data_IF_484165447298
#
_entry.id   IF_484165447298
#
_cell.length_a   1.000
_cell.length_b   1.000
_cell.length_c   1.000
_cell.angle_alpha   90.00
_cell.angle_beta   90.00
_cell.angle_gamma   90.00
#
_symmetry.space_group_name_H-M   'P 1'
#
loop_
_entity.id
_entity.type
_entity.pdbx_description
1 polymer ?
#
# COMPACT_ATOMS: atom_id res chain seq x y z
N UNK A 1 -22.36 27.46 9.43
CA UNK A 1 -22.06 26.81 8.51
C UNK A 1 -22.13 26.99 8.18
N UNK A 2 -22.33 26.36 8.43
CA UNK A 2 -22.05 26.37 7.58
C UNK A 2 -22.19 26.53 7.03
N UNK A 3 -22.66 27.02 7.31
CA UNK A 3 -21.68 26.91 6.34
C UNK A 3 -22.18 26.49 5.69
N UNK A 4 -21.91 26.89 6.07
CA UNK A 4 -22.06 26.62 5.21
C UNK A 4 -21.66 26.80 4.53
N UNK A 5 -22.07 26.80 5.00
CA UNK A 5 -21.56 26.93 4.23
C UNK A 5 -22.03 26.68 4.11
N UNK A 6 -22.19 26.82 4.27
CA UNK A 6 -22.38 26.39 3.92
C UNK A 6 -22.07 26.03 4.07
N UNK A 7 -21.97 25.40 4.66
CA UNK A 7 -21.68 25.22 4.48
C UNK A 7 -21.86 24.35 5.15
N UNK A 8 -22.42 23.83 5.29
CA UNK A 8 -21.80 23.65 5.44
C UNK A 8 -21.83 22.88 5.75
N UNK A 9 -22.30 22.56 6.31
CA UNK A 9 -21.86 21.67 6.81
C UNK A 9 -21.25 20.80 6.60
N UNK A 10 -20.94 21.36 6.97
CA UNK A 10 -20.78 20.18 5.92
C UNK A 10 -20.03 19.06 6.58
N UNK A 11 -20.30 18.21 6.19
CA UNK A 11 -19.68 17.28 6.24
C UNK A 11 -18.62 17.15 6.08
N UNK A 12 -17.38 16.69 6.68
CA UNK A 12 -16.32 16.95 6.86
C UNK A 12 -16.03 16.39 4.81
N UNK A 13 -15.30 17.01 4.48
CA UNK A 13 -14.80 16.34 3.09
C UNK A 13 -13.47 15.52 3.27
N UNK A 14 -13.20 14.42 2.34
CA UNK A 14 -12.07 13.79 2.23
C UNK A 14 -11.30 15.10 1.85
N UNK A 15 -9.75 15.57 2.30
CA UNK A 15 -9.01 16.35 1.70
C UNK A 15 -8.12 16.05 0.88
N UNK A 16 -8.06 14.93 0.61
CA UNK A 16 -7.11 14.16 -0.29
C UNK A 16 -7.84 13.27 -1.43
N UNK A 17 -7.73 13.62 -2.50
CA UNK A 17 -8.75 12.17 -3.58
C UNK A 17 -7.89 10.98 -3.55
N UNK A 18 -9.06 9.66 -3.34
CA UNK A 18 -9.25 8.62 -3.50
C UNK A 18 -8.20 7.79 -4.63
N UNK A 19 -7.44 7.39 -4.00
CA UNK A 19 -6.55 6.36 -4.72
C UNK A 19 -7.18 5.11 -5.65
N UNK A 20 -7.76 4.29 -5.13
CA UNK A 20 -8.49 3.30 -5.67
C UNK A 20 -9.88 3.52 -6.35
N UNK A 21 -10.28 2.81 -7.46
CA UNK A 21 -11.60 3.38 -8.41
C UNK A 21 -12.33 3.12 -7.16
N UNK A 22 -12.73 2.32 -6.55
CA UNK A 22 -13.94 1.82 -5.65
C UNK A 22 -13.56 2.57 -4.10
N UNK A 23 -14.32 3.50 -3.76
CA UNK A 23 -14.33 4.00 -1.89
C UNK A 23 -14.42 2.68 -1.30
N UNK A 24 -13.60 2.10 -0.56
CA UNK A 24 -13.61 1.42 0.60
C UNK A 24 -13.89 1.96 1.77
N UNK A 25 -14.28 0.88 2.95
CA UNK A 25 -13.87 1.55 4.34
C UNK A 25 -12.63 2.12 4.96
N UNK A 26 -11.61 1.38 4.63
CA UNK A 26 -9.96 1.31 4.57
C UNK A 26 -9.71 2.59 4.28
N UNK A 27 -10.10 2.65 3.22
CA UNK A 27 -9.26 4.20 2.81
C UNK A 27 -9.96 5.22 3.08
N UNK A 28 -11.19 5.45 3.14
CA UNK A 28 -12.02 6.05 3.88
C UNK A 28 -11.23 6.44 5.28
N UNK A 29 -11.21 5.66 5.77
CA UNK A 29 -10.73 5.63 6.93
C UNK A 29 -9.58 5.99 7.24
N UNK A 30 -8.63 5.97 6.13
CA UNK A 30 -7.18 6.77 6.19
C UNK A 30 -7.14 7.97 5.89
N UNK A 31 -8.05 8.29 4.95
CA UNK A 31 -8.03 9.49 4.14
C UNK A 31 -8.16 10.75 5.24
N UNK A 32 -9.54 10.32 5.90
CA UNK A 32 -10.60 11.32 6.60
C UNK A 32 -9.48 11.45 8.46
N UNK A 33 -9.41 9.99 8.89
CA UNK A 33 -8.85 9.83 10.24
C UNK A 33 -7.52 9.49 10.05
N UNK A 34 -6.81 9.14 9.27
CA UNK A 34 -5.27 8.89 9.33
C UNK A 34 -4.93 7.49 9.89
N UNK A 35 -6.25 6.42 10.29
CA UNK A 35 -6.21 5.09 10.53
C UNK A 35 -5.70 4.24 9.12
N UNK A 36 -4.63 3.72 9.93
CA UNK A 36 -3.92 2.57 9.17
C UNK A 36 -4.22 1.37 9.50
N UNK A 37 -4.13 0.90 8.81
CA UNK A 37 -4.64 -1.13 8.25
C UNK A 37 -4.19 -1.79 7.48
N UNK A 38 -3.94 -2.71 7.65
CA UNK A 38 -3.44 -3.98 6.89
C UNK A 38 -4.71 -4.22 6.07
N UNK A 39 -5.76 -3.78 5.72
CA UNK A 39 -6.75 -3.95 4.47
C UNK A 39 -6.79 -2.83 3.43
N UNK A 40 -6.10 -2.14 3.83
CA UNK A 40 -5.77 -0.77 3.05
C UNK A 40 -4.60 -1.37 2.73
N UNK A 41 -3.49 -1.74 2.93
CA UNK A 41 -2.34 -1.94 2.18
C UNK A 41 -2.38 -3.67 1.48
N UNK A 42 -3.19 -4.20 1.85
CA UNK A 42 -3.75 -4.92 0.85
C UNK A 42 -4.49 -4.48 -0.81
N UNK A 43 -5.17 -3.59 0.19
CA UNK A 43 -6.22 -2.92 -1.30
C UNK A 43 -5.24 -2.22 -2.63
N UNK A 44 -4.09 -1.26 -1.82
CA UNK A 44 -3.44 -0.67 -2.44
C UNK A 44 -2.00 -1.47 -3.11
N UNK A 45 -1.71 -2.40 -2.81
CA UNK A 45 -0.69 -3.52 -3.44
C UNK A 45 -1.39 -4.19 -4.77
N UNK A 46 -2.78 -4.84 -4.21
CA UNK A 46 -3.38 -5.26 -5.40
C UNK A 46 -3.90 -4.59 -6.58
N UNK A 47 -4.02 -3.21 -6.00
CA UNK A 47 -4.01 -2.00 -7.71
C UNK A 47 -3.20 -2.21 -7.91
N UNK A 48 -1.84 -1.51 -7.10
CA UNK A 48 -0.43 -2.08 -7.89
C UNK A 48 -0.51 -2.57 -8.78
N UNK A 49 -0.34 -3.95 -8.72
CA UNK A 49 -0.57 -5.19 -9.39
C UNK A 49 -1.18 -5.21 -10.15
N UNK A 50 -2.82 -5.04 -10.38
CA UNK A 50 -3.22 -5.23 -11.25
C UNK A 50 -3.05 -4.05 -12.46
N UNK A 51 -2.57 -2.57 -12.16
CA UNK A 51 -2.54 -1.53 -12.88
C UNK A 51 -1.83 -1.98 -14.11
N UNK A 52 -0.59 -2.22 -12.88
CA UNK A 52 0.65 -2.37 -13.88
C UNK A 52 1.02 -3.65 -14.52
N UNK A 53 0.34 -4.53 -14.80
CA UNK A 53 0.01 -6.15 -14.82
C UNK A 53 1.15 -6.74 -14.11
N UNK A 54 1.44 -6.27 -12.86
CA UNK A 54 2.30 -6.86 -12.58
C UNK A 54 1.95 -8.24 -11.23
N UNK A 55 1.27 -9.29 -12.04
CA UNK A 55 0.75 -9.93 -11.06
C UNK A 55 1.49 -11.27 -9.93
N UNK A 56 2.60 -11.32 -10.47
CA UNK A 56 3.36 -12.22 -9.47
C UNK A 56 3.98 -10.83 -8.80
N UNK A 57 4.12 -11.42 -7.15
CA UNK A 57 4.45 -10.91 -5.99
C UNK A 57 6.21 -10.42 -6.77
N UNK A 58 6.70 -11.17 -6.89
CA UNK A 58 8.62 -10.96 -7.34
C UNK A 58 8.32 -9.56 -8.52
N UNK A 59 7.74 -10.21 -9.24
CA UNK A 59 7.18 -8.81 -10.38
C UNK A 59 6.85 -7.37 -9.91
N UNK A 60 6.06 -7.34 -9.18
CA UNK A 60 5.33 -6.60 -8.38
C UNK A 60 6.73 -5.75 -7.36
N UNK A 61 7.20 -6.42 -7.07
CA UNK A 61 8.64 -6.30 -5.90
C UNK A 61 9.17 -5.38 -7.15
N UNK A 62 10.19 -6.35 -8.05
CA UNK A 62 11.10 -5.43 -9.01
C UNK A 62 10.41 -4.13 -9.24
N UNK A 63 9.07 -4.15 -9.62
CA UNK A 63 8.24 -2.75 -10.72
C UNK A 63 8.84 -1.34 -9.27
N UNK A 64 8.23 -2.05 -8.00
CA UNK A 64 8.33 -1.07 -6.80
C UNK A 64 9.88 -0.36 -6.95
N UNK A 65 11.45 -1.68 -6.80
CA UNK A 65 12.37 -1.04 -6.75
C UNK A 65 12.84 0.19 -8.06
N UNK A 66 12.10 -0.14 -9.02
CA UNK A 66 12.53 0.56 -9.96
C UNK A 66 12.15 1.98 -10.11
N UNK A 67 11.06 2.29 -9.66
CA UNK A 67 10.40 3.47 -9.18
C UNK A 67 11.20 4.70 -8.60
N UNK A 68 12.59 4.61 -8.36
CA UNK A 68 13.69 5.67 -8.24
C UNK A 68 13.22 6.67 -7.46
N UNK A 69 12.14 7.38 -8.40
CA UNK A 69 11.45 8.64 -8.08
C UNK A 69 11.04 8.91 -6.67
N UNK A 70 10.39 7.60 -6.62
CA UNK A 70 9.46 7.38 -4.89
C UNK A 70 10.10 6.44 -3.70
N UNK A 71 10.89 5.59 -4.68
CA UNK A 71 11.58 4.53 -3.86
C UNK A 71 12.83 5.15 -2.94
N UNK A 72 12.71 4.83 -1.57
CA UNK A 72 14.05 4.94 -0.87
C UNK A 72 14.74 3.58 -0.06
N UNK A 73 16.05 3.68 -0.68
CA UNK A 73 16.40 2.43 -0.14
C UNK A 73 16.72 2.53 1.59
N UNK A 74 16.63 3.58 2.48
CA UNK A 74 16.80 3.80 3.53
C UNK A 74 15.58 3.31 4.21
N UNK A 75 14.03 4.02 3.30
CA UNK A 75 13.05 3.82 4.09
C UNK A 75 12.41 2.71 3.97
N UNK A 76 12.37 1.94 2.46
CA UNK A 76 11.29 1.29 1.86
C UNK A 76 12.11 -0.49 1.38
N UNK A 77 13.36 -0.31 1.97
CA UNK A 77 13.66 -1.48 1.71
C UNK A 77 14.03 -2.59 2.66
N UNK A 78 13.66 -4.22 2.55
CA UNK A 78 13.18 -5.00 4.11
C UNK A 78 13.33 -6.05 3.56
N UNK A 79 14.65 -6.41 2.72
CA UNK A 79 15.16 -8.11 2.41
C UNK A 79 14.41 -8.89 3.11
N UNK A 80 13.50 -10.19 2.52
CA UNK A 80 13.56 -11.51 3.51
C UNK A 80 13.42 -11.90 2.06
N UNK A 81 13.42 -13.53 2.19
CA UNK A 81 13.48 -15.07 1.76
C UNK A 81 12.09 -15.56 1.86
N UNK A 82 11.71 -16.17 0.90
CA UNK A 82 10.55 -17.34 1.04
C UNK A 82 10.07 -18.52 0.45
N UNK A 83 9.79 -19.24 1.05
CA UNK A 83 10.00 -20.75 0.39
C UNK A 83 8.57 -20.78 0.15
N UNK A 84 8.11 -21.08 -0.69
CA UNK A 84 7.02 -21.47 -1.49
C UNK A 84 6.59 -23.22 -1.02
N UNK A 85 5.47 -23.64 -1.17
CA UNK A 85 4.87 -25.13 -0.46
C UNK A 85 5.48 -26.16 -1.82
N UNK A 86 5.78 -25.69 -2.44
CA UNK A 86 6.84 -26.01 -3.33
C UNK A 86 8.31 -26.52 -3.58
N UNK A 87 8.73 -25.97 -2.52
CA UNK A 87 10.00 -25.61 -1.99
C UNK A 87 10.56 -24.58 -2.89
N UNK A 88 10.50 -23.83 -3.78
CA UNK A 88 11.07 -22.39 -4.57
C UNK A 88 10.96 -21.57 -3.48
N UNK A 89 11.91 -21.26 -3.21
CA UNK A 89 12.69 -19.74 -2.48
C UNK A 89 13.20 -18.48 -3.59
N UNK A 90 12.55 -17.59 -2.78
CA UNK A 90 12.52 -16.32 -3.68
C UNK A 90 12.74 -15.20 -2.62
N UNK A 91 13.47 -14.78 -2.92
CA UNK A 91 14.27 -13.05 -2.38
C UNK A 91 13.09 -12.01 -2.97
N UNK A 92 13.23 -10.93 -1.87
CA UNK A 92 12.06 -10.16 -1.80
C UNK A 92 12.83 -9.03 -1.72
N UNK A 93 12.54 -7.60 -1.54
CA UNK A 93 13.61 -6.57 -1.53
C UNK A 93 12.71 -5.56 -1.18
N UNK A 94 11.68 -5.28 -0.80
CA UNK A 94 10.98 -3.69 -0.57
C UNK A 94 9.75 -4.31 0.63
N UNK A 95 9.95 -3.42 1.09
CA UNK A 95 9.22 -2.87 2.45
C UNK A 95 7.74 -3.32 2.25
N UNK A 96 6.63 -2.59 1.14
CA UNK A 96 5.51 -3.15 0.99
C UNK A 96 5.24 -4.41 0.51
N UNK A 97 6.51 -5.49 -0.15
CA UNK A 97 6.21 -6.80 -0.32
C UNK A 97 6.54 -7.66 1.14
N UNK A 98 7.47 -7.22 1.86
CA UNK A 98 7.58 -8.00 3.11
C UNK A 98 6.27 -7.85 4.13
N UNK A 99 5.32 -6.57 4.11
CA UNK A 99 4.12 -6.94 5.13
C UNK A 99 3.41 -7.56 4.31
N UNK A 100 3.16 -7.41 2.81
CA UNK A 100 1.82 -8.08 1.96
C UNK A 100 2.23 -9.98 2.18
N UNK A 101 3.48 -10.27 2.38
CA UNK A 101 3.90 -11.27 2.66
C UNK A 101 3.49 -12.18 4.16
N UNK A 102 3.50 -10.72 5.65
CA UNK A 102 3.17 -11.36 6.31
C UNK A 102 1.79 -11.03 6.63
N UNK A 103 0.74 -10.43 5.94
CA UNK A 103 -0.39 -10.59 5.78
C UNK A 103 -0.63 -11.69 5.33
N UNK A 104 -0.23 -12.44 4.43
CA UNK A 104 -0.80 -13.51 3.91
C UNK A 104 -0.49 -15.12 4.50
N UNK A 105 0.82 -14.73 5.47
CA UNK A 105 1.22 -15.66 6.18
C UNK A 105 1.74 -15.36 8.14
N UNK A 106 0.26 -14.82 8.45
CA UNK A 106 0.46 -14.85 9.65
C UNK A 106 1.54 -15.34 10.52
N UNK A 107 1.77 -16.53 10.15
CA UNK A 107 2.59 -17.49 11.13
C UNK A 107 3.90 -17.49 11.45
N UNK A 108 4.26 -16.32 10.60
CA UNK A 108 5.72 -16.33 10.43
C UNK A 108 6.03 -16.03 11.63
N UNK A 109 7.77 -15.89 11.93
CA UNK A 109 7.99 -15.60 13.29
C UNK A 109 8.76 -14.10 13.04
N UNK A 110 8.01 -13.25 11.63
CA UNK A 110 8.65 -11.55 11.47
C UNK A 110 7.42 -11.31 11.43
N UNK A 111 8.10 -9.80 12.00
CA UNK A 111 6.85 -8.66 12.26
C UNK A 111 7.07 -7.72 12.12
N UNK A 112 6.30 -6.83 11.47
CA UNK A 112 6.43 -5.26 11.49
C UNK A 112 5.63 -3.77 12.21
N UNK A 113 6.09 -2.78 12.50
CA UNK A 113 5.68 -2.02 12.82
C UNK A 113 4.56 -1.01 12.63
N UNK A 114 4.37 -0.34 13.12
CA UNK A 114 3.14 0.50 12.33
C UNK A 114 3.86 1.46 11.76
N UNK A 115 5.28 2.59 11.93
CA UNK A 115 5.91 3.06 11.39
C UNK A 115 5.84 2.25 10.51
N UNK A 116 6.45 1.33 10.00
CA UNK A 116 6.66 0.63 8.60
C UNK A 116 5.42 0.47 7.61
N UNK A 117 4.44 0.04 8.26
CA UNK A 117 2.95 0.01 7.75
C UNK A 117 2.53 1.44 7.02
N UNK A 118 3.16 2.79 7.88
CA UNK A 118 2.60 3.80 7.53
C UNK A 118 3.57 4.20 6.48
N UNK A 119 4.92 4.13 6.71
CA UNK A 119 5.60 4.25 5.24
C UNK A 119 5.47 3.66 4.10
N UNK A 120 5.02 1.99 4.18
CA UNK A 120 4.44 1.15 3.32
C UNK A 120 3.50 1.81 2.27
N UNK A 121 2.30 2.36 2.98
CA UNK A 121 1.06 2.82 2.87
C UNK A 121 1.41 3.74 1.93
N UNK A 122 2.24 4.69 2.51
CA UNK A 122 2.47 6.39 1.87
C UNK A 122 3.11 6.01 0.31
N UNK A 123 4.33 4.64 0.20
CA UNK A 123 5.03 4.74 -0.54
C UNK A 123 3.56 4.18 -1.88
N UNK A 124 3.06 3.02 -1.21
CA UNK A 124 2.00 2.41 -2.50
C UNK A 124 0.95 3.60 -2.68
N UNK A 125 0.87 4.20 -2.32
CA UNK A 125 -0.41 5.42 -2.48
C UNK A 125 0.83 6.52 -3.48
N UNK A 126 1.94 6.86 -3.44
CA UNK A 126 2.64 7.78 -4.44
C UNK A 126 2.66 6.76 -5.68
N UNK A 127 3.12 5.69 -5.53
CA UNK A 127 3.12 4.71 -6.59
C UNK A 127 1.95 4.67 -7.55
N UNK A 128 0.48 4.50 -7.05
CA UNK A 128 -0.97 4.23 -7.33
C UNK A 128 -0.98 5.18 -8.11
N UNK A 129 -0.24 6.63 -7.49
CA UNK A 129 -1.04 8.23 -7.92
C UNK A 129 0.14 8.43 -9.69
N UNK A 130 0.81 7.60 -9.48
CA UNK A 130 1.49 7.85 -11.10
C UNK A 130 0.70 6.83 -11.83
N UNK A 131 0.22 5.70 -11.80
CA UNK A 131 -0.64 5.57 -12.76
C UNK A 131 -1.52 6.09 -13.64
N UNK A 132 -1.74 6.11 -14.93
CA UNK A 132 -3.03 6.61 -15.83
C UNK A 132 -4.12 6.29 -14.69
N UNK A 133 -4.93 7.04 -15.26
CA UNK A 133 -6.40 7.40 -15.11
C UNK A 133 -7.38 6.49 -16.07
N UNK A 134 -8.07 5.38 -15.86
CA UNK A 134 -8.80 5.07 -16.26
C UNK A 134 -10.57 4.98 -17.06
#
# INVERSE_FOLDING_TARGET
MLSDDNGSIHSKSITAPTVLPTITSAETNYLAFGILSTDYHIELYGYLQNKTGKLTVKSCDDYIIAQSKFFNPTLHTKEFSFMNPRGKTTNYRTLPTYIRNLIDHPNSDRNYTQEELKCSIELLIELCRLLPCN
#
